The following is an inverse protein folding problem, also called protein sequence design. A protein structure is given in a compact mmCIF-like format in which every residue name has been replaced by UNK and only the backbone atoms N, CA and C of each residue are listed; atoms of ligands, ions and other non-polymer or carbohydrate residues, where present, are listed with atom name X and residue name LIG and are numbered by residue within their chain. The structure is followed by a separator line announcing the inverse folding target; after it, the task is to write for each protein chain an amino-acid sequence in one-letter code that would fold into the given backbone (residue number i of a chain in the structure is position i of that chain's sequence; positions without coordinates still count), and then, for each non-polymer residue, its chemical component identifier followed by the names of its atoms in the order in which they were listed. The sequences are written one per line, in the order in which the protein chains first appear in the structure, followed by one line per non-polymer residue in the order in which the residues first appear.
data_IF_040326729570
#
_entry.id   IF_040326729570
#
_cell.length_a   1.000
_cell.length_b   1.000
_cell.length_c   1.000
_cell.angle_alpha   90.00
_cell.angle_beta   90.00
_cell.angle_gamma   90.00
#
_symmetry.space_group_name_H-M   'P 1'
#
loop_
_entity.id
_entity.type
_entity.pdbx_description
1 polymer ?
#
# COMPACT_ATOMS: atom_id res chain seq x y z
N UNK A 1 40.16 -18.78 5.42
CA UNK A 1 38.25 -18.29 5.12
C UNK A 1 38.70 -17.16 4.18
N UNK A 2 37.88 -17.45 2.95
CA UNK A 2 37.17 -16.77 1.93
C UNK A 2 36.07 -15.93 2.84
N UNK A 3 36.60 -14.45 2.49
CA UNK A 3 36.07 -12.97 2.76
C UNK A 3 35.04 -12.79 1.84
N UNK A 4 33.90 -12.47 1.90
CA UNK A 4 33.07 -11.82 1.19
C UNK A 4 32.50 -10.78 1.71
N UNK A 5 32.32 -9.27 0.47
CA UNK A 5 32.05 -8.06 0.73
C UNK A 5 30.76 -8.28 1.60
N UNK A 6 30.74 -6.84 2.37
CA UNK A 6 29.23 -6.57 2.82
C UNK A 6 28.23 -6.45 2.01
N UNK A 7 26.96 -6.88 2.77
CA UNK A 7 26.21 -7.19 1.88
C UNK A 7 25.67 -8.39 0.88
N UNK A 8 26.76 -9.58 1.28
CA UNK A 8 26.78 -11.23 0.52
C UNK A 8 27.30 -11.97 1.86
N UNK A 9 26.96 -12.83 0.80
CA UNK A 9 27.07 -14.36 2.43
C UNK A 9 27.98 -15.68 1.42
N UNK A 10 28.86 -16.40 2.20
CA UNK A 10 29.73 -17.34 1.88
C UNK A 10 28.68 -18.74 1.29
N UNK A 11 28.48 -18.85 -0.11
CA UNK A 11 27.86 -20.19 -0.18
C UNK A 11 29.19 -20.87 -0.95
N UNK A 12 28.66 -22.79 -0.43
CA UNK A 12 29.25 -23.59 -0.57
C UNK A 12 28.97 -24.70 -1.65
N UNK A 13 29.53 -24.46 -2.77
CA UNK A 13 28.62 -25.12 -4.23
C UNK A 13 28.57 -26.54 -3.99
N UNK A 14 27.48 -27.36 -4.17
CA UNK A 14 27.24 -28.64 -4.28
C UNK A 14 27.13 -29.01 -5.51
N UNK A 15 26.77 -30.63 -5.32
CA UNK A 15 26.62 -31.12 -6.71
C UNK A 15 25.48 -30.97 -7.20
N UNK A 16 26.04 -30.50 -8.69
CA UNK A 16 25.00 -29.86 -9.92
C UNK A 16 24.47 -28.52 -9.89
N UNK A 17 25.31 -27.95 -8.93
CA UNK A 17 24.83 -26.41 -9.11
C UNK A 17 25.49 -25.72 -10.50
N UNK A 18 24.95 -24.89 -11.06
CA UNK A 18 26.00 -24.29 -11.92
C UNK A 18 25.73 -22.58 -11.73
N UNK A 19 26.45 -21.24 -12.13
CA UNK A 19 25.91 -20.10 -11.71
C UNK A 19 24.99 -19.41 -12.42
N UNK A 20 24.10 -20.23 -13.55
CA UNK A 20 23.00 -19.90 -13.79
C UNK A 20 21.66 -20.20 -12.96
N UNK A 21 21.85 -21.85 -11.99
CA UNK A 21 20.68 -21.95 -11.37
C UNK A 21 20.98 -21.55 -9.65
N UNK A 22 22.57 -20.82 -9.36
CA UNK A 22 22.83 -19.90 -8.36
C UNK A 22 22.17 -18.23 -8.76
N UNK A 23 22.29 -18.14 -9.53
CA UNK A 23 22.17 -16.78 -10.14
C UNK A 23 20.19 -16.53 -10.09
N UNK A 24 19.59 -17.49 -10.40
CA UNK A 24 18.35 -17.69 -10.19
C UNK A 24 17.64 -17.91 -8.78
N UNK A 25 18.50 -18.82 -8.49
CA UNK A 25 17.81 -18.89 -6.88
C UNK A 25 18.18 -18.04 -5.86
N UNK A 26 19.24 -17.34 -6.39
CA UNK A 26 19.18 -16.00 -5.28
C UNK A 26 19.19 -14.43 -6.34
N UNK A 27 18.27 -14.54 -7.13
CA UNK A 27 17.43 -13.43 -7.53
C UNK A 27 18.54 -12.21 -8.05
N UNK A 28 19.38 -13.02 -8.90
CA UNK A 28 20.50 -12.11 -8.82
C UNK A 28 20.62 -12.70 -10.65
N UNK A 29 22.07 -12.00 -10.98
CA UNK A 29 22.56 -12.14 -12.39
C UNK A 29 23.95 -13.18 -12.02
N UNK A 30 24.43 -13.82 -13.34
CA UNK A 30 25.31 -14.84 -13.34
C UNK A 30 26.92 -13.56 -13.40
N UNK A 31 26.69 -12.26 -13.81
CA UNK A 31 27.18 -11.54 -14.35
C UNK A 31 27.52 -11.05 -12.77
N UNK A 32 26.78 -10.71 -12.21
CA UNK A 32 26.87 -10.12 -10.49
C UNK A 32 27.55 -11.36 -9.53
N UNK A 33 27.65 -12.66 -9.84
CA UNK A 33 28.01 -13.53 -8.90
C UNK A 33 29.67 -13.50 -9.74
N UNK A 34 29.78 -13.35 -11.07
CA UNK A 34 30.78 -13.44 -11.33
C UNK A 34 31.97 -12.22 -10.40
N UNK A 35 31.42 -11.11 -10.60
CA UNK A 35 31.98 -10.01 -9.95
C UNK A 35 32.67 -9.86 -8.68
N UNK A 36 31.27 -10.38 -7.96
CA UNK A 36 31.94 -10.74 -6.50
C UNK A 36 32.53 -12.10 -6.51
N UNK A 37 33.47 -12.34 -7.31
CA UNK A 37 33.98 -13.69 -7.07
C UNK A 37 34.76 -13.57 -8.40
N UNK A 38 35.97 -12.94 -8.12
CA UNK A 38 37.46 -12.86 -9.48
C UNK A 38 37.68 -13.53 -9.52
N UNK A 39 38.09 -14.17 -10.79
CA UNK A 39 38.69 -15.55 -11.45
C UNK A 39 37.80 -16.92 -10.99
N UNK A 40 36.91 -16.66 -11.30
CA UNK A 40 35.85 -18.03 -10.88
C UNK A 40 35.61 -18.37 -12.36
N UNK A 41 35.99 -19.67 -12.73
CA UNK A 41 35.63 -20.59 -13.80
C UNK A 41 33.96 -20.89 -14.22
N UNK A 42 33.14 -20.07 -14.93
CA UNK A 42 31.90 -19.77 -14.67
C UNK A 42 31.21 -21.86 -15.06
N UNK A 43 32.50 -22.18 -16.57
CA UNK A 43 31.75 -23.47 -16.98
C UNK A 43 32.31 -25.02 -15.39
N UNK A 44 32.72 -24.36 -14.90
CA UNK A 44 34.00 -25.43 -13.81
C UNK A 44 34.07 -25.32 -12.35
N UNK A 45 32.74 -25.07 -12.15
CA UNK A 45 32.43 -25.26 -10.17
C UNK A 45 32.61 -26.69 -9.65
N UNK A 46 33.94 -26.59 -8.68
CA UNK A 46 33.92 -27.56 -7.96
C UNK A 46 32.94 -28.08 -6.46
N UNK A 47 32.64 -29.14 -6.19
CA UNK A 47 31.68 -29.24 -5.34
C UNK A 47 32.56 -28.71 -3.95
N UNK A 48 31.90 -28.33 -3.12
CA UNK A 48 33.06 -27.96 -1.97
C UNK A 48 33.24 -26.31 -2.20
N UNK A 49 33.64 -26.21 -3.61
CA UNK A 49 33.89 -24.51 -3.37
C UNK A 49 33.09 -23.21 -2.99
N UNK A 50 33.97 -22.60 -2.17
CA UNK A 50 33.20 -21.39 -1.71
C UNK A 50 33.02 -20.25 -2.69
N UNK A 51 31.67 -19.87 -2.67
CA UNK A 51 32.06 -18.47 -3.32
C UNK A 51 30.73 -17.51 -2.78
N UNK A 52 30.94 -16.28 -2.51
CA UNK A 52 30.11 -14.70 -2.26
C UNK A 52 29.05 -14.98 -3.48
N UNK A 53 27.91 -14.64 -2.99
CA UNK A 53 26.68 -14.66 -3.14
C UNK A 53 25.92 -13.37 -2.90
N UNK A 54 25.14 -12.48 -3.34
CA UNK A 54 24.42 -11.63 -2.93
C UNK A 54 23.47 -11.98 -1.92
N UNK A 55 23.55 -10.88 -0.52
CA UNK A 55 22.36 -10.92 0.02
C UNK A 55 21.13 -10.42 -0.71
N UNK A 56 20.27 -11.60 -0.94
CA UNK A 56 19.08 -10.98 -1.02
C UNK A 56 18.60 -10.95 0.26
N UNK A 57 17.90 -9.54 0.87
CA UNK A 57 17.13 -10.15 1.70
C UNK A 57 15.78 -10.87 0.88
N UNK A 58 15.38 -11.67 1.11
CA UNK A 58 13.75 -12.51 0.74
C UNK A 58 13.50 -11.61 1.77
N UNK A 59 12.55 -10.52 0.96
CA UNK A 59 11.18 -10.15 1.63
C UNK A 59 10.97 -11.40 1.11
N UNK A 60 9.98 -12.38 2.13
CA UNK A 60 9.44 -13.87 1.82
C UNK A 60 7.94 -12.81 0.97
N UNK A 61 8.22 -12.97 -0.42
CA UNK A 61 7.93 -12.50 -1.64
C UNK A 61 6.25 -13.94 -1.56
N UNK A 62 5.50 -13.94 -0.64
CA UNK A 62 4.11 -14.66 -0.13
C UNK A 62 3.43 -14.39 -1.90
N UNK A 63 3.66 -13.28 -2.19
CA UNK A 63 3.02 -12.37 -3.72
C UNK A 63 3.61 -12.85 -5.20
N UNK A 64 4.67 -13.45 -5.40
CA UNK A 64 5.44 -13.54 -6.62
C UNK A 64 4.59 -14.82 -7.16
N UNK A 65 3.77 -15.76 -6.14
CA UNK A 65 2.93 -17.26 -6.87
C UNK A 65 1.39 -16.60 -6.56
N UNK A 66 0.89 -15.44 -6.43
CA UNK A 66 -0.46 -15.22 -6.37
C UNK A 66 -0.79 -14.71 -7.60
N UNK A 67 -2.35 -15.17 -8.05
CA UNK A 67 -2.80 -14.39 -8.61
C UNK A 67 -2.99 -13.54 -8.90
N UNK A 68 -2.75 -12.54 -10.14
CA UNK A 68 -2.86 -10.84 -10.31
C UNK A 68 -3.73 -10.29 -9.22
N UNK A 69 -5.26 -11.12 -9.61
CA UNK A 69 -6.28 -9.98 -8.58
C UNK A 69 -6.19 -10.18 -7.35
N UNK A 70 -5.74 -11.08 -6.85
CA UNK A 70 -5.54 -11.21 -5.49
C UNK A 70 -4.51 -10.83 -5.14
N UNK A 71 -3.18 -10.55 -5.77
CA UNK A 71 -2.60 -9.27 -5.39
C UNK A 71 -3.02 -8.13 -5.33
N UNK A 72 -2.93 -7.64 -6.15
CA UNK A 72 -3.75 -6.52 -6.10
C UNK A 72 -4.70 -6.35 -5.12
N UNK A 73 -6.07 -7.29 -5.07
CA UNK A 73 -7.00 -6.85 -4.24
C UNK A 73 -6.14 -6.91 -2.64
N UNK A 74 -5.13 -7.61 -2.34
CA UNK A 74 -4.59 -7.68 -1.53
C UNK A 74 -3.95 -6.45 -0.85
N UNK A 75 -3.35 -6.05 -1.68
CA UNK A 75 -2.81 -4.46 -1.62
C UNK A 75 -3.55 -3.21 -1.50
N UNK A 76 -4.80 -3.00 -2.29
CA UNK A 76 -5.89 -2.11 -2.05
C UNK A 76 -6.38 -2.17 -0.99
N UNK A 77 -6.39 -3.24 -0.36
CA UNK A 77 -7.46 -3.39 0.95
C UNK A 77 -6.15 -2.84 1.82
N UNK A 78 -5.29 -3.71 2.01
CA UNK A 78 -4.34 -3.59 2.76
C UNK A 78 -4.08 -1.63 3.11
N UNK A 79 -3.51 -1.16 1.92
CA UNK A 79 -3.62 0.81 1.56
C UNK A 79 -5.05 1.33 2.19
N UNK A 80 -6.09 0.77 1.87
CA UNK A 80 -7.56 1.52 2.43
C UNK A 80 -7.41 1.09 4.03
N UNK A 81 -7.40 -0.03 4.74
CA UNK A 81 -6.96 -0.25 5.74
C UNK A 81 -5.87 0.18 6.44
N UNK A 82 -4.79 0.62 6.18
CA UNK A 82 -3.72 1.58 6.94
C UNK A 82 -4.41 2.95 6.71
N UNK A 83 -4.99 3.64 5.88
CA UNK A 83 -5.74 4.31 5.51
C UNK A 83 -6.92 5.03 6.49
N UNK A 84 -7.35 3.55 6.93
CA UNK A 84 -8.78 3.99 8.01
C UNK A 84 -7.76 3.86 9.42
N UNK A 85 -7.09 2.49 9.89
CA UNK A 85 -6.59 2.07 11.22
C UNK A 85 -5.36 3.46 11.76
N UNK A 86 -4.60 4.23 10.36
CA UNK A 86 -4.04 5.08 11.14
C UNK A 86 -4.50 6.64 11.17
N UNK A 87 -5.55 6.55 11.01
CA UNK A 87 -6.21 7.44 10.76
C UNK A 87 -7.05 7.67 12.19
N UNK A 88 -7.51 6.83 12.83
CA UNK A 88 -8.41 6.32 13.58
C UNK A 88 -7.37 6.77 14.57
N UNK A 89 -5.73 6.21 14.64
CA UNK A 89 -4.81 5.83 15.70
C UNK A 89 -3.96 7.80 15.80
N UNK A 90 -4.75 8.23 14.54
CA UNK A 90 -3.78 9.73 15.10
C UNK A 90 -5.21 10.59 15.38
N UNK A 91 -6.49 10.10 15.60
CA UNK A 91 -7.39 10.86 16.14
C UNK A 91 -7.13 10.57 17.49
N UNK A 92 -7.29 9.45 18.19
CA UNK A 92 -7.09 8.81 19.44
C UNK A 92 -5.94 9.41 20.04
N UNK A 93 -4.56 9.50 19.13
CA UNK A 93 -3.56 10.18 19.69
C UNK A 93 -3.88 11.22 20.15
N UNK A 94 -4.29 12.28 19.05
CA UNK A 94 -4.97 13.80 19.69
C UNK A 94 -5.88 14.07 20.68
N UNK A 95 -6.70 13.20 20.49
CA UNK A 95 -7.62 13.39 21.67
C UNK A 95 -6.75 13.33 23.36
N UNK A 96 -6.21 11.99 23.10
CA UNK A 96 -5.95 11.90 24.77
C UNK A 96 -4.19 12.40 24.68
N UNK A 97 -4.07 13.08 24.10
CA UNK A 97 -2.12 13.61 23.90
C UNK A 97 -1.14 12.83 24.03
N UNK A 98 -1.40 11.52 23.21
CA UNK A 98 -0.72 10.03 23.15
C UNK A 98 0.73 10.91 22.58
N UNK A 99 2.00 9.95 23.19
CA UNK A 99 3.01 10.50 23.17
C UNK A 99 3.80 10.27 21.41
N UNK A 100 2.89 9.09 20.88
CA UNK A 100 2.83 8.67 19.62
C UNK A 100 2.58 9.26 18.54
N UNK A 101 1.50 10.36 18.48
CA UNK A 101 1.13 11.12 17.38
C UNK A 101 1.74 11.63 16.52
N UNK A 102 3.11 12.20 16.57
CA UNK A 102 4.24 11.96 15.56
C UNK A 102 4.59 11.01 14.89
N UNK A 103 5.12 10.09 15.56
CA UNK A 103 5.38 8.89 14.60
C UNK A 103 4.08 7.85 13.47
N UNK A 104 2.63 8.06 14.82
CA UNK A 104 1.72 7.95 13.62
C UNK A 104 1.26 8.95 12.87
N UNK A 105 1.32 9.93 12.88
CA UNK A 105 1.00 11.02 11.98
C UNK A 105 2.08 10.67 10.60
N UNK A 106 3.26 10.49 11.19
CA UNK A 106 4.56 10.07 9.65
C UNK A 106 3.71 8.88 9.03
N UNK A 107 3.79 8.42 9.83
CA UNK A 107 3.40 6.42 9.22
C UNK A 107 1.91 6.81 8.70
N UNK A 108 1.19 7.51 8.91
CA UNK A 108 -0.66 7.86 8.43
C UNK A 108 0.00 8.68 7.27
N UNK A 109 1.00 9.82 7.05
CA UNK A 109 1.22 10.40 5.66
C UNK A 109 2.27 9.74 4.78
N UNK A 110 2.38 8.63 5.25
CA UNK A 110 3.04 7.78 3.99
C UNK A 110 2.30 7.04 3.14
N UNK A 111 1.24 6.88 3.44
CA UNK A 111 -0.09 6.14 2.94
C UNK A 111 -0.38 6.62 1.45
N UNK A 112 -0.62 7.43 1.52
CA UNK A 112 -0.54 8.61 0.22
C UNK A 112 0.35 7.92 -0.74
N UNK A 113 1.47 8.03 -0.21
CA UNK A 113 2.65 7.68 -1.15
C UNK A 113 2.89 6.10 -1.48
N UNK A 114 2.56 5.28 -0.64
CA UNK A 114 2.09 3.70 -1.02
C UNK A 114 1.24 3.78 -1.91
N UNK A 115 -0.36 4.35 -1.68
CA UNK A 115 -0.95 4.22 -2.80
C UNK A 115 -0.54 4.84 -3.99
N UNK A 116 0.35 6.09 -4.05
CA UNK A 116 1.05 6.43 -5.60
C UNK A 116 1.50 5.82 -6.34
N UNK A 117 2.59 4.60 -5.72
CA UNK A 117 3.27 3.66 -5.82
C UNK A 117 2.59 2.46 -6.84
N UNK A 118 1.22 2.00 -6.19
CA UNK A 118 0.61 1.44 -6.90
C UNK A 118 -0.19 1.75 -7.97
N UNK A 119 -0.64 2.95 -7.97
CA UNK A 119 -1.51 3.53 -8.99
C UNK A 119 -0.92 4.15 -10.32
N UNK A 120 0.51 4.54 -9.74
CA UNK A 120 1.39 5.25 -10.68
C UNK A 120 1.44 4.14 -12.65
N UNK A 121 1.39 2.65 -11.45
CA UNK A 121 1.56 1.23 -12.57
C UNK A 121 0.26 1.29 -13.72
N UNK A 122 -0.49 1.78 -13.23
CA UNK A 122 -1.91 1.85 -13.52
C UNK A 122 -2.49 3.25 -14.69
N UNK A 123 -2.06 4.11 -14.30
CA UNK A 123 -2.68 5.27 -14.42
C UNK A 123 -1.18 5.94 -15.32
N UNK A 124 -0.50 6.17 -14.81
CA UNK A 124 0.89 6.85 -14.83
C UNK A 124 1.29 8.40 -13.74
N UNK A 125 2.40 9.00 -13.57
CA UNK A 125 2.67 9.52 -12.72
C UNK A 125 2.04 10.52 -12.83
N UNK A 126 1.16 11.18 -13.54
CA UNK A 126 0.48 12.57 -13.51
C UNK A 126 -0.49 12.28 -12.63
N UNK A 127 -1.47 11.33 -12.80
CA UNK A 127 -2.59 10.92 -12.25
C UNK A 127 -1.92 10.73 -10.52
N UNK A 128 -1.20 10.04 -10.26
CA UNK A 128 -0.22 9.45 -9.22
C UNK A 128 0.22 10.34 -8.01
N UNK A 129 0.70 11.31 -8.90
CA UNK A 129 1.21 12.80 -7.92
C UNK A 129 -0.04 13.80 -7.52
N UNK A 130 -1.20 13.36 -8.53
CA UNK A 130 -2.51 14.34 -8.21
C UNK A 130 -3.18 13.54 -7.33
N UNK A 131 -3.44 12.34 -7.19
CA UNK A 131 -4.21 11.65 -6.20
C UNK A 131 -2.93 11.54 -4.78
N UNK A 132 -1.81 11.53 -4.71
CA UNK A 132 -1.13 11.49 -3.47
C UNK A 132 -1.37 13.24 -3.19
N UNK A 133 -1.78 14.04 -3.86
CA UNK A 133 -1.70 15.38 -3.68
C UNK A 133 -3.29 15.47 -2.77
N UNK A 134 -4.20 15.17 -3.31
CA UNK A 134 -5.60 15.22 -2.56
C UNK A 134 -5.53 14.53 -1.63
N UNK A 135 -5.08 12.93 -1.54
CA UNK A 135 -5.18 12.43 -0.41
C UNK A 135 -4.44 12.50 0.41
N UNK A 136 -3.46 13.53 0.84
CA UNK A 136 -2.18 14.25 1.65
C UNK A 136 -2.81 15.25 2.25
N UNK A 137 -3.39 16.82 1.47
CA UNK A 137 -4.75 17.21 1.60
C UNK A 137 -5.55 16.74 2.81
N UNK A 138 -6.68 15.65 2.22
CA UNK A 138 -7.59 15.32 3.21
C UNK A 138 -6.95 14.63 4.42
N UNK A 139 -6.08 14.17 4.55
CA UNK A 139 -5.55 13.36 6.25
C UNK A 139 -4.82 14.77 6.97
N UNK A 140 -4.52 15.98 5.93
CA UNK A 140 -3.96 16.88 6.62
C UNK A 140 -5.62 17.59 7.42
N UNK A 141 -6.66 17.72 6.74
CA UNK A 141 -7.65 18.58 7.25
C UNK A 141 -8.35 17.93 8.23
N UNK A 142 -8.24 16.62 7.98
CA UNK A 142 -9.10 15.83 9.12
C UNK A 142 -7.94 15.70 10.58
N UNK A 143 -7.26 15.75 10.64
CA UNK A 143 -6.45 16.49 11.79
C UNK A 143 -6.44 17.56 12.59
N UNK A 144 -6.22 18.32 11.71
CA UNK A 144 -6.75 19.43 11.78
C UNK A 144 -8.14 20.08 12.65
N UNK A 145 -9.27 19.23 11.87
CA UNK A 145 -10.50 18.94 12.56
C UNK A 145 -10.61 18.65 13.84
N UNK A 146 -9.82 17.67 13.72
CA UNK A 146 -9.51 16.99 15.22
C UNK A 146 -8.51 18.00 16.02
N UNK A 147 -8.29 18.45 16.04
CA UNK A 147 -7.22 19.51 17.03
C UNK A 147 -8.64 21.11 16.92
N UNK A 148 -9.20 21.38 16.05
CA UNK A 148 -9.97 22.15 16.12
C UNK A 148 -11.14 22.17 16.77
N UNK A 149 -12.08 20.75 16.51
CA UNK A 149 -12.81 20.06 17.93
C UNK A 149 -12.76 20.51 19.29
N UNK A 150 -11.28 19.86 19.27
CA UNK A 150 -10.84 19.54 21.06
C UNK A 150 -10.53 21.01 21.60
N UNK A 151 -10.32 21.87 20.71
CA UNK A 151 -9.96 23.39 21.11
C UNK A 151 -11.44 23.99 21.26
N UNK A 152 -12.29 23.35 21.35
CA UNK A 152 -13.49 23.86 20.87
C UNK A 152 -14.00 25.29 19.75
N UNK A 153 -12.63 25.42 18.84
CA UNK A 153 -12.84 26.44 18.03
C UNK A 153 -13.61 25.79 16.73
N UNK A 154 -15.39 26.03 17.22
CA UNK A 154 -16.27 25.84 15.83
C UNK A 154 -16.33 26.62 14.34
N UNK A 155 -15.58 27.80 14.81
CA UNK A 155 -15.37 28.90 13.46
C UNK A 155 -14.65 27.70 12.15
N UNK A 156 -13.35 27.35 13.41
CA UNK A 156 -11.99 26.73 12.17
C UNK A 156 -12.59 25.32 11.95
N UNK A 157 -13.57 24.43 12.55
CA UNK A 157 -13.95 23.37 12.51
C UNK A 157 -14.90 23.92 11.25
N UNK A 158 -15.74 24.21 11.34
CA UNK A 158 -16.69 24.71 10.37
C UNK A 158 -16.13 24.76 8.52
N UNK A 159 -15.21 26.06 9.15
CA UNK A 159 -14.32 25.76 7.63
C UNK A 159 -13.45 24.41 6.87
N UNK A 160 -12.88 24.16 7.57
CA UNK A 160 -12.30 23.25 7.46
C UNK A 160 -13.26 21.53 7.25
N UNK A 161 -14.57 21.51 7.95
CA UNK A 161 -15.49 20.21 7.26
C UNK A 161 -15.82 20.36 6.14
N UNK A 162 -16.06 22.00 5.54
CA UNK A 162 -16.33 22.36 4.02
C UNK A 162 -15.44 22.09 3.70
N UNK A 163 -14.01 22.74 3.49
CA UNK A 163 -12.32 22.21 2.76
C UNK A 163 -12.44 20.96 2.51
N UNK A 164 -12.89 19.86 3.55
CA UNK A 164 -12.78 18.37 3.67
C UNK A 164 -13.59 17.66 2.65
N UNK A 165 -14.58 17.83 2.72
CA UNK A 165 -16.17 17.92 1.89
C UNK A 165 -15.47 17.99 0.35
N UNK A 166 -14.93 19.28 0.06
CA UNK A 166 -14.52 20.30 -1.33
C UNK A 166 -13.17 18.95 -1.53
N UNK A 167 -12.23 18.82 -0.77
CA UNK A 167 -11.90 17.87 -1.35
C UNK A 167 -11.97 15.98 -1.33
N UNK A 168 -12.79 15.45 -0.95
CA UNK A 168 -13.47 14.16 -1.37
C UNK A 168 -13.77 14.56 -2.71
N UNK A 169 -14.94 15.89 -3.16
CA UNK A 169 -15.38 16.25 -4.35
C UNK A 169 -14.44 16.02 -5.12
N UNK A 170 -13.17 16.51 -4.89
CA UNK A 170 -11.93 16.39 -5.96
C UNK A 170 -10.95 14.90 -6.47
N UNK A 171 -11.23 14.43 -4.98
CA UNK A 171 -10.66 12.77 -5.17
C UNK A 171 -12.00 12.24 -6.05
N UNK A 172 -13.08 12.16 -6.02
CA UNK A 172 -13.95 11.41 -6.58
C UNK A 172 -14.16 11.94 -8.40
N UNK A 173 -14.18 13.06 -7.96
CA UNK A 173 -13.57 13.49 -9.83
C UNK A 173 -12.63 13.80 -10.66
N UNK A 174 -10.78 13.08 -9.77
CA UNK A 174 -9.91 12.42 -10.18
C UNK A 174 -10.19 11.11 -10.71
N UNK A 175 -10.42 10.07 -9.78
CA UNK A 175 -10.56 8.99 -9.98
C UNK A 175 -11.92 8.56 -11.11
N UNK A 176 -13.07 9.07 -11.13
CA UNK A 176 -13.63 9.09 -12.36
C UNK A 176 -13.78 9.57 -13.99
N UNK A 177 -12.57 10.64 -13.68
CA UNK A 177 -12.05 11.34 -15.32
C UNK A 177 -11.12 10.11 -15.72
N UNK A 178 -10.49 9.39 -14.72
CA UNK A 178 -9.41 8.60 -15.50
C UNK A 178 -9.81 7.05 -15.20
N UNK A 179 -11.06 6.63 -14.42
CA UNK A 179 -11.27 5.61 -15.29
C UNK A 179 -12.80 5.46 -15.13
N UNK A 180 -13.48 5.05 -16.72
CA UNK A 180 -14.18 5.17 -17.11
C UNK A 180 -15.76 3.88 -16.61
N UNK A 181 -15.33 3.14 -16.02
CA UNK A 181 -15.76 2.30 -14.62
C UNK A 181 -15.91 2.30 -13.21
N UNK A 182 -15.85 4.10 -12.68
CA UNK A 182 -15.71 4.61 -11.53
C UNK A 182 -16.51 5.82 -11.85
N UNK A 183 -17.48 5.25 -11.34
CA UNK A 183 -18.72 6.53 -11.26
C UNK A 183 -18.29 7.39 -10.16
N UNK A 184 -18.60 9.14 -10.38
CA UNK A 184 -18.19 9.82 -9.51
C UNK A 184 -19.11 10.27 -8.60
N UNK A 185 -20.56 10.03 -8.97
CA UNK A 185 -21.18 10.11 -7.70
C UNK A 185 -21.07 9.19 -6.34
N UNK A 186 -21.04 7.70 -7.54
CA UNK A 186 -20.72 6.50 -6.11
C UNK A 186 -19.18 6.72 -5.66
N UNK A 187 -18.57 7.34 -6.16
CA UNK A 187 -17.06 7.71 -5.29
C UNK A 187 -17.29 8.74 -4.37
N UNK A 188 -18.47 9.28 -4.25
CA UNK A 188 -18.71 10.74 -3.66
C UNK A 188 -19.25 10.29 -2.52
N UNK A 189 -20.39 9.37 -2.67
CA UNK A 189 -21.13 9.29 -1.87
C UNK A 189 -20.48 7.98 -0.79
N UNK A 190 -19.62 7.04 -0.75
CA UNK A 190 -18.75 6.47 -0.08
C UNK A 190 -17.24 7.10 0.16
N UNK A 191 -16.93 8.22 -0.07
CA UNK A 191 -16.22 9.29 0.34
C UNK A 191 -17.00 10.07 1.62
N UNK A 192 -18.22 10.26 1.28
CA UNK A 192 -19.19 11.12 2.21
C UNK A 192 -19.60 10.28 3.65
N UNK A 193 -19.51 9.05 3.28
CA UNK A 193 -19.88 7.97 4.26
C UNK A 193 -18.34 7.82 5.12
N UNK A 194 -17.66 7.87 4.51
CA UNK A 194 -16.03 7.71 5.31
C UNK A 194 -15.98 8.98 6.26
N UNK A 195 -16.26 10.13 5.57
CA UNK A 195 -15.73 11.51 6.55
C UNK A 195 -16.74 11.69 7.36
N UNK A 196 -17.86 11.06 7.46
CA UNK A 196 -19.50 10.82 8.80
C UNK A 196 -18.88 10.27 9.43
N UNK A 197 -18.01 9.12 9.43
CA UNK A 197 -17.92 7.81 10.35
C UNK A 197 -16.78 8.53 10.81
N UNK A 198 -15.67 8.75 10.31
CA UNK A 198 -14.60 9.49 11.29
C UNK A 198 -14.91 10.83 11.70
N UNK A 199 -15.97 11.81 11.40
CA UNK A 199 -16.41 12.90 12.54
C UNK A 199 -17.08 11.95 13.60
N UNK A 200 -17.45 10.94 13.43
CA UNK A 200 -18.00 10.39 14.19
C UNK A 200 -17.34 9.47 15.26
N UNK A 201 -16.28 9.18 15.02
CA UNK A 201 -15.34 8.51 15.73
C UNK A 201 -14.58 9.30 16.06
N UNK A 202 -14.35 10.86 15.68
CA UNK A 202 -13.74 11.79 16.71
C UNK A 202 -14.90 12.41 17.64
N UNK A 203 -15.98 12.57 17.31
CA UNK A 203 -16.81 13.01 18.30
C UNK A 203 -16.85 12.24 19.61
N UNK A 204 -17.39 10.93 19.39
CA UNK A 204 -17.81 9.90 20.40
C UNK A 204 -16.29 9.34 21.57
N UNK A 205 -15.35 9.81 21.00
CA UNK A 205 -13.61 9.93 21.82
C UNK A 205 -13.76 11.26 22.41
N UNK A 206 -14.08 12.32 21.57
CA UNK A 206 -14.25 13.97 22.51
C UNK A 206 -15.03 14.09 23.78
N UNK A 207 -16.52 12.91 23.42
CA UNK A 207 -17.86 12.92 24.44
C UNK A 207 -17.52 11.91 25.41
N UNK A 208 -16.68 11.33 25.05
CA UNK A 208 -16.14 9.86 26.10
C UNK A 208 -18.11 9.05 25.82
N UNK A 209 -17.77 8.84 24.04
CA UNK A 209 -18.91 7.91 24.00
C UNK A 209 -18.15 6.70 23.34
N UNK A 210 -17.68 5.88 24.42
CA UNK A 210 -16.54 4.61 24.11
C UNK A 210 -17.47 3.86 23.63
N UNK A 211 -18.42 2.97 24.10
CA UNK A 211 -19.30 1.82 23.23
C UNK A 211 -19.47 2.65 22.00
N UNK A 212 -20.10 3.48 21.76
CA UNK A 212 -20.39 4.24 20.62
C UNK A 212 -19.17 4.58 19.71
N UNK A 213 -18.11 4.40 19.94
CA UNK A 213 -16.76 4.53 19.48
C UNK A 213 -16.54 2.91 19.11
N UNK A 214 -16.79 2.31 20.12
CA UNK A 214 -16.68 0.38 19.53
C UNK A 214 -17.22 0.17 18.92
N UNK A 215 -18.56 0.39 18.87
CA UNK A 215 -19.68 -0.21 17.83
C UNK A 215 -19.50 0.61 16.47
N UNK A 216 -18.71 1.38 16.27
CA UNK A 216 -18.53 2.19 14.58
C UNK A 216 -17.40 1.47 14.26
N UNK A 217 -16.59 0.86 14.68
CA UNK A 217 -15.25 0.67 14.47
C UNK A 217 -15.76 -0.45 13.05
N UNK A 218 -16.51 -1.74 13.32
CA UNK A 218 -17.25 -2.46 12.86
C UNK A 218 -17.27 -2.19 11.65
N UNK A 219 -18.21 -1.33 11.34
CA UNK A 219 -18.85 -0.70 10.52
C UNK A 219 -17.85 0.00 9.56
N UNK A 220 -16.61 0.85 10.46
CA UNK A 220 -15.93 1.45 9.81
C UNK A 220 -15.23 0.72 8.98
N UNK A 221 -14.25 -0.35 9.44
CA UNK A 221 -13.36 -1.49 8.62
C UNK A 221 -13.95 -1.95 7.20
N UNK A 222 -15.72 -1.92 7.63
CA UNK A 222 -16.21 -2.91 6.38
C UNK A 222 -16.07 -1.63 5.44
N UNK A 223 -16.65 -0.48 5.77
CA UNK A 223 -17.10 0.49 4.83
C UNK A 223 -15.43 1.23 4.17
N UNK A 224 -14.08 0.84 4.75
CA UNK A 224 -12.53 1.10 4.06
C UNK A 224 -12.58 -0.17 3.27
N UNK A 225 -12.97 -0.99 3.64
CA UNK A 225 -12.94 -2.19 2.61
C UNK A 225 -13.67 -2.19 1.49
N UNK A 226 -15.14 -1.82 1.84
CA UNK A 226 -16.02 -1.02 0.10
C UNK A 226 -15.09 -0.46 -0.66
N UNK A 227 -14.61 0.67 0.13
CA UNK A 227 -13.75 1.66 -1.27
C UNK A 227 -12.47 0.80 -2.08
N UNK A 228 -12.14 -0.06 -1.30
CA UNK A 228 -11.01 -0.74 -1.55
C UNK A 228 -11.58 -1.43 -2.61
N UNK A 229 -12.73 -2.49 -3.17
CA UNK A 229 -12.77 -3.43 -3.67
C UNK A 229 -13.83 -2.18 -5.07
N UNK A 230 -14.65 -1.17 -4.49
CA UNK A 230 -14.53 -0.42 -5.69
C UNK A 230 -13.53 0.30 -6.52
N UNK A 231 -12.52 0.26 -6.31
CA UNK A 231 -10.74 0.91 -6.27
C UNK A 231 -10.56 -0.76 -7.79
N UNK A 232 -10.36 -1.55 -6.66
CA UNK A 232 -9.99 -2.83 -7.45
C UNK A 232 -11.26 -3.28 -8.97
N UNK A 233 -12.31 -2.87 -8.60
CA UNK A 233 -13.42 -3.43 -9.81
C UNK A 233 -13.05 -2.67 -10.74
N UNK A 234 -13.16 -0.81 -10.50
CA UNK A 234 -12.41 -0.28 -11.99
C UNK A 234 -10.91 -0.75 -12.00
N UNK A 235 -10.56 -0.71 -11.86
CA UNK A 235 -9.19 -1.08 -12.00
C UNK A 235 -8.66 -2.31 -13.14
N UNK A 236 -9.53 -3.45 -12.87
CA UNK A 236 -9.56 -5.21 -13.12
C UNK A 236 -10.53 -4.57 -14.70
N UNK A 237 -11.50 -3.93 -14.67
CA UNK A 237 -12.65 -3.65 -15.43
C UNK A 237 -11.26 -2.93 -16.96
N UNK A 238 -10.56 -1.99 -16.13
CA UNK A 238 -10.22 -0.96 -17.10
C UNK A 238 -8.69 -1.75 -18.21
N UNK A 239 -8.13 -2.24 -17.09
CA UNK A 239 -7.28 -3.19 -17.49
C UNK A 239 -7.14 -4.56 -17.53
N UNK A 240 -8.07 -5.21 -18.31
CA UNK A 240 -8.29 -6.51 -17.98
C UNK A 240 -6.74 -7.82 -18.62
N UNK A 241 -6.46 -7.19 -19.32
CA UNK A 241 -5.25 -8.14 -20.12
C UNK A 241 -4.09 -7.98 -18.89
N UNK A 242 -3.55 -7.17 -17.80
CA UNK A 242 -3.27 -7.37 -16.80
C UNK A 242 -3.60 -8.38 -16.19
N UNK A 243 -4.67 -8.91 -15.62
CA UNK A 243 -5.80 -10.04 -14.69
C UNK A 243 -6.27 -11.40 -15.49
N UNK A 244 -5.75 -11.55 -16.94
CA UNK A 244 -6.10 -12.51 -17.47
C UNK A 244 -5.18 -13.74 -17.82
N UNK A 245 -5.11 -14.73 -17.39
CA UNK A 245 -4.13 -15.71 -16.78
C UNK A 245 -4.63 -16.74 -18.59
N UNK A 246 -3.63 -16.16 -19.78
CA UNK A 246 -3.81 -16.96 -20.85
C UNK A 246 -3.45 -18.16 -20.83
N UNK A 247 -2.52 -18.98 -19.86
CA UNK A 247 -1.82 -19.71 -19.54
C UNK A 247 -3.08 -21.30 -18.71
N UNK A 248 -4.06 -20.83 -18.47
CA UNK A 248 -5.00 -21.90 -17.96
C UNK A 248 -6.02 -23.07 -18.69
N UNK A 249 -5.79 -22.67 -19.55
CA UNK A 249 -6.49 -23.86 -20.93
C UNK A 249 -5.19 -24.57 -21.66
N UNK A 250 -4.12 -25.58 -21.11
CA UNK A 250 -3.70 -26.65 -21.83
C UNK A 250 -5.10 -27.72 -22.05
N UNK A 251 -5.97 -27.17 -23.42
CA UNK A 251 -6.90 -28.08 -24.07
C UNK A 251 -5.99 -29.88 -23.57
N UNK A 252 -6.93 -30.58 -22.43
CA UNK A 252 -6.42 -32.04 -22.54
C UNK A 252 -7.47 -32.05 -23.77
N UNK A 253 -7.30 -32.93 -25.25
CA UNK A 253 -7.98 -32.83 -26.00
C UNK A 253 -6.48 -34.26 -26.40
N UNK A 254 -7.05 -35.61 -25.81
CA UNK A 254 -6.59 -36.92 -26.67
C UNK A 254 -7.64 -37.88 -26.57
#
# INVERSE_FOLDING_TARGET
MHFCPPGTFVYSVRFGDTLWKLADRYNTTVEDIIDLNPGIDPDNLAVGQQLCLPLVEDKIDVFDDLDPVISLNNELRLLWSEHGSWTERVIVSLVFDLPIVQAATERLLRNPLDFAEVLDVYYGRDFAEMFKTLLTEHLQIAAEMVKAAKANDNQKFTELNRDWFQNADNIARLLSENNPFWNQDEWRDLLYTHLEMVKSIATNLLTGSFSEFSNLIDEYEMQILAMADYMLEGIMRQFPEDFDDEDDFVDFEE
#
